data_IF_480342600066
#
_entry.id   IF_480342600066
#
_cell.length_a   1.000
_cell.length_b   1.000
_cell.length_c   1.000
_cell.angle_alpha   90.00
_cell.angle_beta   90.00
_cell.angle_gamma   90.00
#
_symmetry.space_group_name_H-M   'P 1'
#
loop_
_entity.id
_entity.type
_entity.pdbx_description
1 polymer ?
#
# COMPACT_ATOMS: atom_id res chain seq x y z
N UNK A 1 -9.81 -2.76 -9.54
CA UNK A 1 -9.01 -2.77 -8.63
C UNK A 1 -9.59 -1.32 -8.00
N UNK A 2 -9.59 -1.16 -6.47
CA UNK A 2 -10.10 0.25 -5.86
C UNK A 2 -9.53 0.65 -5.02
N UNK A 3 -8.63 1.65 -4.93
CA UNK A 3 -7.89 2.42 -4.57
C UNK A 3 -5.81 1.83 -4.37
N UNK A 4 -6.25 1.34 -5.68
CA UNK A 4 -4.52 0.81 -6.14
C UNK A 4 -3.18 1.63 -5.97
N UNK A 5 -3.39 2.57 -6.74
CA UNK A 5 -2.49 4.29 -6.59
C UNK A 5 -2.30 4.11 -5.48
N UNK A 6 -3.47 4.61 -4.39
CA UNK A 6 -3.46 5.48 -3.07
C UNK A 6 -2.72 4.25 -2.23
N UNK A 7 -2.91 2.77 -1.87
CA UNK A 7 -2.07 1.74 -1.79
C UNK A 7 -0.22 1.57 -2.08
N UNK A 8 -0.40 1.53 -3.35
CA UNK A 8 1.05 1.56 -3.82
C UNK A 8 2.28 2.99 -2.71
N UNK A 9 1.32 4.06 -3.27
CA UNK A 9 1.77 5.35 -2.61
C UNK A 9 1.74 5.37 -1.02
N UNK A 10 1.04 4.75 -0.26
CA UNK A 10 1.11 4.26 0.62
C UNK A 10 2.29 3.17 1.80
N UNK A 11 2.48 2.41 0.56
CA UNK A 11 3.34 1.52 0.36
C UNK A 11 5.07 1.91 1.09
N UNK A 12 5.08 2.86 -0.71
CA UNK A 12 6.24 3.43 -0.95
C UNK A 12 6.76 4.47 0.54
N UNK A 13 5.63 5.23 1.06
CA UNK A 13 5.92 6.32 2.13
C UNK A 13 6.13 5.51 3.29
N UNK A 14 5.07 4.57 3.80
CA UNK A 14 6.11 3.88 4.79
C UNK A 14 7.22 2.89 4.70
N UNK A 15 7.72 2.22 3.77
CA UNK A 15 9.45 2.45 3.84
C UNK A 15 10.04 3.39 3.60
N UNK A 16 9.85 4.83 3.00
CA UNK A 16 10.79 5.82 3.24
C UNK A 16 10.35 6.31 4.72
N UNK A 17 9.65 6.02 5.59
CA UNK A 17 9.36 6.59 6.71
C UNK A 17 10.08 5.40 7.84
N UNK A 18 10.76 4.41 7.57
CA UNK A 18 11.13 3.23 8.38
C UNK A 18 10.18 2.44 9.25
N UNK A 19 8.76 2.19 8.25
CA UNK A 19 7.60 1.70 8.88
C UNK A 19 7.70 0.44 8.63
N UNK A 20 8.45 0.01 7.47
CA UNK A 20 8.37 -1.02 7.11
C UNK A 20 9.90 -1.42 6.21
N UNK A 21 10.19 -2.76 5.56
CA UNK A 21 10.87 -3.18 5.12
C UNK A 21 10.99 -2.82 3.81
N UNK A 22 12.21 -2.76 3.06
CA UNK A 22 11.84 -2.48 1.57
C UNK A 22 11.45 -4.23 0.90
N UNK A 23 11.84 -5.02 2.02
CA UNK A 23 11.31 -6.38 1.42
C UNK A 23 9.80 -6.52 1.21
N UNK A 24 9.48 -5.60 2.00
CA UNK A 24 7.90 -5.49 2.02
C UNK A 24 7.09 -5.63 0.46
N UNK A 25 8.04 -4.86 -0.23
CA UNK A 25 7.27 -5.01 -1.57
C UNK A 25 7.21 -6.30 -2.45
N UNK A 26 8.29 -6.84 -2.41
CA UNK A 26 8.15 -8.62 -2.91
C UNK A 26 7.11 -9.77 -2.04
N UNK A 27 7.24 -9.27 -0.46
CA UNK A 27 6.17 -10.17 0.35
C UNK A 27 4.83 -9.89 -0.56
N UNK A 28 4.36 -8.40 -0.84
CA UNK A 28 2.96 -8.08 -1.13
C UNK A 28 2.64 -8.34 -2.56
N UNK A 29 3.85 -8.70 -3.31
CA UNK A 29 3.08 -9.67 -4.58
C UNK A 29 2.82 -11.09 -4.11
N UNK A 30 3.40 -11.42 -3.82
CA UNK A 30 2.92 -13.00 -3.20
C UNK A 30 1.76 -13.95 -3.18
N UNK A 31 1.13 -14.61 -3.84
CA UNK A 31 -0.50 -14.89 -4.20
C UNK A 31 -1.41 -15.04 -2.66
N UNK A 32 -0.45 -15.68 -2.03
CA UNK A 32 -0.58 -16.19 -0.66
C UNK A 32 -0.81 -15.20 0.56
N UNK A 33 0.22 -14.14 0.64
CA UNK A 33 0.22 -13.07 1.27
C UNK A 33 -0.61 -12.17 1.06
N UNK A 34 -1.69 -11.56 2.32
CA UNK A 34 -1.90 -10.40 2.31
C UNK A 34 -1.71 -9.53 3.49
N UNK A 35 -1.41 -8.12 3.10
CA UNK A 35 -1.22 -7.05 3.86
C UNK A 35 -1.62 -6.08 3.42
N UNK A 36 -2.22 -5.24 4.83
CA UNK A 36 -2.81 -4.33 4.92
C UNK A 36 -1.86 -3.17 5.24
N UNK A 37 -2.04 -2.70 3.96
CA UNK A 37 -1.42 -1.30 3.39
C UNK A 37 -1.68 -0.06 3.25
N UNK A 38 -0.94 1.07 4.38
CA UNK A 38 -1.91 2.21 4.37
C UNK A 38 -2.29 2.93 3.08
N UNK A 39 -3.57 3.63 3.35
CA UNK A 39 -3.79 4.16 1.89
C UNK A 39 -3.84 5.71 2.13
N UNK A 40 -3.06 6.36 0.75
CA UNK A 40 -2.57 7.15 1.12
C UNK A 40 -3.79 8.34 0.82
N UNK A 41 -3.96 9.83 1.15
CA UNK A 41 -4.81 10.36 0.77
C UNK A 41 -5.58 11.02 -0.44
N UNK A 42 -6.84 11.31 -0.71
CA UNK A 42 -7.19 11.62 -2.24
C UNK A 42 -7.12 12.93 -2.51
N UNK A 43 -6.66 13.76 -2.06
CA UNK A 43 -6.02 15.16 -2.04
C UNK A 43 -5.18 15.59 -3.01
N UNK A 44 -4.22 14.60 -3.34
CA UNK A 44 -3.01 14.52 -4.29
C UNK A 44 -2.77 13.66 -5.86
N UNK A 45 -4.13 13.29 -5.52
CA UNK A 45 -4.93 12.27 -7.14
C UNK A 45 -5.55 12.89 -7.96
N UNK A 46 -5.17 12.94 -8.91
CA UNK A 46 -5.61 13.27 -10.05
C UNK A 46 -5.82 12.55 -11.25
N UNK A 47 -6.25 12.63 -12.55
CA UNK A 47 -6.00 11.76 -13.68
C UNK A 47 -5.71 12.79 -14.48
N UNK A 48 -4.05 12.67 -15.24
CA UNK A 48 -3.23 13.72 -16.33
C UNK A 48 -3.81 13.44 -17.66
N UNK A 49 -2.98 12.09 -18.20
CA UNK A 49 -3.63 11.79 -19.82
C UNK A 49 -3.88 10.64 -19.31
N UNK A 50 -4.61 10.19 -20.36
CA UNK A 50 -5.50 9.19 -21.24
C UNK A 50 -4.07 8.92 -22.59
N UNK A 51 -3.65 7.48 -22.46
CA UNK A 51 -2.93 6.87 -23.56
C UNK A 51 -3.71 5.66 -24.34
N UNK A 52 -3.99 6.64 -25.80
CA UNK A 52 -4.21 5.29 -26.61
C UNK A 52 -3.33 4.43 -27.91
N UNK A 53 -2.32 4.44 -27.43
CA UNK A 53 -1.69 4.29 -28.47
C UNK A 53 -1.82 2.95 -28.81
N UNK A 54 -2.51 1.41 -28.48
CA UNK A 54 -2.31 0.14 -28.73
C UNK A 54 -4.31 0.32 -29.31
N UNK A 55 -5.20 1.24 -29.19
CA UNK A 55 -5.76 1.41 -30.21
C UNK A 55 -5.20 2.21 -31.24
N UNK A 56 -4.56 3.26 -31.45
CA UNK A 56 -4.41 3.84 -32.69
C UNK A 56 -3.40 2.70 -33.48
N UNK A 57 -2.37 1.97 -32.68
CA UNK A 57 -1.80 0.97 -32.78
C UNK A 57 -2.49 -0.05 -34.21
N UNK A 58 -3.71 -0.21 -33.42
CA UNK A 58 -4.82 -1.24 -34.36
C UNK A 58 -5.31 -1.26 -35.14
N UNK A 59 -5.88 0.54 -35.31
CA UNK A 59 -6.65 0.80 -35.55
C UNK A 59 -6.50 1.72 -36.98
N UNK A 60 -5.19 1.89 -37.05
CA UNK A 60 -4.26 3.31 -38.05
C UNK A 60 -4.94 3.06 -39.48
N UNK A 61 -5.41 2.02 -40.17
CA UNK A 61 -5.41 1.96 -41.39
C UNK A 61 -7.17 1.95 -41.51
N UNK A 62 -8.28 2.65 -40.28
CA UNK A 62 -9.50 2.30 -40.85
C UNK A 62 -10.24 3.45 -39.34
N UNK A 63 -9.54 4.09 -38.89
CA UNK A 63 -9.83 5.36 -38.01
C UNK A 63 -9.09 6.48 -37.70
N UNK A 64 -9.11 7.52 -37.70
CA UNK A 64 -8.39 8.26 -37.42
C UNK A 64 -7.83 8.04 -35.92
N UNK A 65 -6.17 8.83 -35.54
CA UNK A 65 -5.58 8.70 -34.43
C UNK A 65 -6.47 9.90 -33.24
N UNK A 66 -6.76 8.84 -32.37
CA UNK A 66 -7.52 9.42 -30.85
C UNK A 66 -5.84 10.13 -30.07
N UNK A 67 -6.18 10.84 -29.84
CA UNK A 67 -5.20 11.91 -28.86
C UNK A 67 -5.62 12.77 -28.35
N UNK A 68 -4.69 13.77 -27.10
CA UNK A 68 -5.02 14.87 -26.63
C UNK A 68 -4.67 15.89 -27.07
N UNK A 69 -3.41 16.29 -27.69
CA UNK A 69 -2.53 16.51 -28.10
C UNK A 69 -2.54 17.70 -28.41
N UNK A 70 -4.33 18.15 -29.20
CA UNK A 70 -4.65 19.36 -29.38
C UNK A 70 -5.38 20.17 -28.42
N UNK A 71 -5.40 19.48 -26.97
CA UNK A 71 -5.52 19.98 -26.09
C UNK A 71 -4.59 19.94 -24.84
N UNK A 72 -3.32 20.39 -24.92
CA UNK A 72 -2.20 19.62 -24.25
C UNK A 72 -2.31 21.05 -23.13
N UNK A 73 -1.88 22.36 -24.19
CA UNK A 73 -1.97 23.87 -23.52
C UNK A 73 -2.75 24.21 -22.86
N UNK A 74 -3.94 24.04 -23.42
CA UNK A 74 -5.72 24.02 -22.33
C UNK A 74 -5.71 23.26 -20.44
N UNK A 75 -5.20 22.05 -20.91
CA UNK A 75 -4.93 21.10 -20.27
C UNK A 75 -3.96 21.27 -18.92
N UNK A 76 -2.91 21.47 -19.72
CA UNK A 76 -1.52 22.66 -18.77
C UNK A 76 -2.26 23.33 -17.98
N UNK A 77 -2.58 24.29 -18.54
CA UNK A 77 -2.93 25.81 -17.53
C UNK A 77 -4.07 25.34 -16.84
N UNK A 78 -5.09 24.34 -17.12
CA UNK A 78 -6.30 23.84 -16.32
C UNK A 78 -5.64 23.33 -15.16
N UNK A 79 -4.59 22.46 -15.32
CA UNK A 79 -3.81 21.55 -13.84
C UNK A 79 -3.27 22.68 -12.79
N UNK A 80 -2.38 23.60 -13.45
CA UNK A 80 -2.20 24.73 -13.19
C UNK A 80 -2.98 25.61 -12.21
N UNK A 81 -3.91 26.56 -12.79
CA UNK A 81 -4.84 27.05 -12.49
C UNK A 81 -6.25 26.57 -11.35
N UNK A 82 -6.83 25.22 -12.01
CA UNK A 82 -7.77 24.56 -11.00
C UNK A 82 -7.17 23.60 -9.89
N UNK A 83 -6.47 22.68 -10.44
CA UNK A 83 -5.75 21.67 -9.98
C UNK A 83 -4.73 21.21 -8.79
N UNK A 84 -3.89 21.85 -9.13
CA UNK A 84 -2.12 22.10 -8.52
C UNK A 84 -3.07 23.08 -7.28
N UNK A 85 -3.58 24.35 -7.54
CA UNK A 85 -4.13 25.19 -6.77
C UNK A 85 -5.06 25.04 -6.07
N UNK A 86 -6.38 23.57 -5.51
CA UNK A 86 -7.10 23.38 -5.12
C UNK A 86 -6.44 22.48 -4.08
N UNK A 87 -5.35 21.50 -4.63
CA UNK A 87 -4.56 20.29 -4.38
C UNK A 87 -3.63 21.44 -2.99
N UNK A 88 -3.29 22.47 -3.14
CA UNK A 88 -2.17 23.15 -1.90
C UNK A 88 -3.32 23.56 -0.99
N UNK A 89 -4.66 24.55 -1.68
CA UNK A 89 -5.36 24.86 -0.43
C UNK A 89 -6.01 24.25 -0.18
N UNK A 90 -6.67 23.12 -0.11
CA UNK A 90 -7.15 21.95 0.84
C UNK A 90 -6.21 21.77 1.35
N UNK A 91 -5.03 21.14 1.27
CA UNK A 91 -3.78 20.42 2.34
C UNK A 91 -3.59 21.57 3.24
N UNK A 92 -3.36 23.13 3.27
CA UNK A 92 -3.17 24.37 4.00
C UNK A 92 -4.48 24.24 4.47
N UNK A 93 -5.59 23.80 4.28
CA UNK A 93 -6.54 24.05 5.10
C UNK A 93 -7.49 22.46 6.20
N UNK A 94 -7.09 21.41 5.91
CA UNK A 94 -7.36 20.62 6.16
C UNK A 94 -6.32 19.53 6.76
N UNK A 95 -4.99 19.90 6.53
CA UNK A 95 -3.86 19.03 6.76
C UNK A 95 -3.71 17.51 6.12
N UNK A 96 -4.59 16.94 5.81
CA UNK A 96 -4.96 15.36 5.86
C UNK A 96 -3.96 14.54 5.28
N UNK A 97 -2.77 14.84 4.75
CA UNK A 97 -1.24 14.39 4.54
C UNK A 97 -0.57 14.38 5.57
N UNK A 98 -0.54 15.93 6.44
CA UNK A 98 -0.11 15.60 7.79
C UNK A 98 -0.64 14.50 8.54
N UNK A 99 -1.92 14.80 8.77
CA UNK A 99 -2.79 13.60 9.76
C UNK A 99 -2.15 12.44 9.33
N UNK A 100 -2.87 12.45 8.09
CA UNK A 100 -2.30 10.31 7.70
C UNK A 100 -1.24 10.51 8.01
N UNK A 101 -0.05 10.94 7.93
CA UNK A 101 1.43 10.70 8.32
C UNK A 101 1.56 10.85 9.69
N UNK A 102 0.98 11.21 10.59
CA UNK A 102 0.98 10.70 11.84
C UNK A 102 0.28 9.49 12.13
N UNK A 103 -0.98 9.19 11.44
CA UNK A 103 -1.31 8.03 12.07
C UNK A 103 -0.31 6.93 11.18
N UNK A 104 0.60 6.98 10.23
CA UNK A 104 1.48 6.02 9.78
C UNK A 104 2.18 5.23 11.22
N UNK A 105 2.19 4.36 11.59
CA UNK A 105 2.74 3.89 12.59
C UNK A 105 2.30 1.88 12.65
N UNK A 106 3.21 1.90 13.68
CA UNK A 106 3.15 0.02 13.76
C UNK A 106 1.67 -0.31 14.59
N UNK A 107 1.30 1.01 15.57
CA UNK A 107 -0.19 0.43 16.41
C UNK A 107 -0.99 0.09 14.99
N UNK A 108 -1.17 0.70 14.20
CA UNK A 108 -2.48 0.79 13.07
C UNK A 108 -1.62 -0.15 11.95
N UNK A 109 -0.70 -0.25 11.47
CA UNK A 109 -0.01 -0.76 10.44
C UNK A 109 0.90 -2.18 11.37
N UNK A 110 0.21 -3.29 11.78
CA UNK A 110 1.03 -4.25 12.26
C UNK A 110 1.49 -5.57 11.69
N UNK A 111 0.78 -5.16 10.21
CA UNK A 111 1.55 -6.04 9.07
C UNK A 111 2.90 -5.80 8.78
N UNK A 112 3.30 -4.34 8.41
CA UNK A 112 4.27 -3.82 8.38
C UNK A 112 5.74 -4.68 9.06
N UNK A 113 5.81 -5.09 9.65
CA UNK A 113 6.76 -5.91 10.73
C UNK A 113 7.32 -6.96 9.89
N UNK A 114 6.23 -7.66 9.82
CA UNK A 114 6.36 -8.83 9.21
C UNK A 114 7.27 -9.65 8.28
N UNK A 115 7.89 -8.34 7.81
CA UNK A 115 8.92 -8.77 6.81
C UNK A 115 10.28 -8.18 7.18
N UNK A 116 10.83 -8.11 8.46
CA UNK A 116 12.19 -8.01 9.39
C UNK A 116 12.41 -8.60 10.18
N UNK A 117 12.51 -9.85 10.19
CA UNK A 117 13.01 -10.93 10.71
C UNK A 117 13.38 -12.29 9.50
N UNK A 118 14.10 -12.00 9.84
CA UNK A 118 15.62 -13.10 8.82
C UNK A 118 17.34 -12.60 8.75
N UNK A 119 17.91 -12.53 10.10
CA UNK A 119 19.46 -13.34 10.25
C UNK A 119 19.29 -13.02 11.65
N UNK A 120 19.43 -13.63 12.09
CA UNK A 120 20.38 -14.45 14.19
C UNK A 120 20.13 -16.01 13.93
N UNK A 121 21.42 -16.61 13.25
CA UNK A 121 21.37 -17.93 14.03
C UNK A 121 21.59 -18.14 15.06
N UNK A 122 20.94 -18.60 16.12
CA UNK A 122 21.35 -19.25 17.41
C UNK A 122 20.92 -20.95 16.95
N UNK A 123 21.71 -21.29 16.58
CA UNK A 123 21.97 -22.85 16.32
C UNK A 123 22.47 -23.28 17.88
N UNK A 124 21.47 -23.89 18.41
CA UNK A 124 21.21 -24.56 19.91
C UNK A 124 20.88 -25.60 19.63
N UNK A 125 21.21 -26.82 19.10
CA UNK A 125 20.90 -27.87 19.60
C UNK A 125 20.70 -28.56 20.98
N UNK A 126 19.80 -28.98 21.54
CA UNK A 126 19.60 -29.62 23.03
C UNK A 126 19.01 -30.96 22.65
N UNK A 127 18.94 -32.15 23.01
CA UNK A 127 18.39 -33.35 22.38
C UNK A 127 17.76 -33.96 23.91
N UNK A 128 16.29 -34.22 23.88
CA UNK A 128 15.62 -34.85 25.00
C UNK A 128 15.07 -34.34 26.29
N UNK A 129 13.53 -34.24 26.23
CA UNK A 129 13.10 -35.38 27.79
C UNK A 129 11.73 -35.44 27.29
N UNK A 130 11.40 -36.59 27.51
CA UNK A 130 10.06 -36.91 28.04
C UNK A 130 9.56 -36.70 29.03
N UNK A 131 7.56 -35.81 29.23
CA UNK A 131 7.56 -36.43 30.64
C UNK A 131 5.91 -36.63 30.36
N UNK A 132 5.43 -37.81 30.11
CA UNK A 132 4.06 -38.10 30.30
C UNK A 132 3.93 -37.77 31.47
N UNK A 133 2.39 -36.92 31.23
CA UNK A 133 1.57 -36.82 32.64
C UNK A 133 0.45 -37.40 32.21
N UNK A 134 0.23 -38.29 33.17
CA UNK A 134 -0.53 -39.76 33.51
C UNK A 134 -2.33 -38.57 33.43
N UNK A 135 -3.08 -38.90 32.97
CA UNK A 135 -4.82 -38.76 33.58
C UNK A 135 -4.94 -39.37 34.70
N UNK A 136 -5.44 -38.19 35.58
CA UNK A 136 -5.88 -38.77 36.79
C UNK A 136 -7.44 -38.32 36.83
N UNK A 137 -8.56 -38.67 36.56
CA UNK A 137 -9.59 -38.87 37.34
C UNK A 137 -10.05 -39.18 38.20
N UNK A 138 -10.10 -38.10 38.98
CA UNK A 138 -11.07 -38.64 40.14
C UNK A 138 -12.53 -37.43 40.41
N UNK A 139 -13.68 -38.38 40.12
CA UNK A 139 -14.55 -37.82 40.69
C UNK A 139 -15.01 -37.20 42.04
N UNK A 140 -16.13 -36.59 42.15
CA UNK A 140 -16.50 -35.95 43.50
C UNK A 140 -17.20 -34.55 43.61
N UNK A 141 -18.64 -34.80 43.10
CA UNK A 141 -19.30 -33.87 43.75
C UNK A 141 -20.93 -33.58 43.02
N UNK A 142 -21.65 -34.37 43.30
CA UNK A 142 -23.20 -33.77 43.48
C UNK A 142 -24.56 -34.65 43.59
N UNK A 143 -25.14 -34.84 44.26
CA UNK A 143 -26.39 -35.55 44.71
C UNK A 143 -26.32 -36.94 43.94
#
# INVERSE_FOLDING_TARGET
>A
MLHQIRKMIGAAVAIMRNCASESLIQTALQKDVNITVPTAPEVGLYLDECFFTSYNQKWKDSHEELSMKDYEEEAEEFKMKHIYSHIAATEHKEGSVALWLHSLNHRNYPDLQVCGDGDNITSEDNNGKESTTVESMAEGAAL
#
